data_IF_238097022833
#
_entry.id   IF_238097022833
#
_cell.length_a   1.000
_cell.length_b   1.000
_cell.length_c   1.000
_cell.angle_alpha   90.00
_cell.angle_beta   90.00
_cell.angle_gamma   90.00
#
_symmetry.space_group_name_H-M   'P 1'
#
loop_
_entity.id
_entity.type
_entity.pdbx_description
1 polymer ?
#
# COMPACT_ATOMS: atom_id res chain seq x y z
N UNK A 1 2.24 13.29 14.44
CA UNK A 1 1.85 11.94 13.70
C UNK A 1 2.50 11.09 14.80
N UNK A 2 1.72 9.40 14.76
CA UNK A 2 1.98 8.96 15.25
C UNK A 2 1.86 7.54 14.67
N UNK A 3 2.75 6.06 15.97
CA UNK A 3 1.93 5.07 15.44
C UNK A 3 1.67 4.36 16.86
N UNK A 4 0.83 3.13 16.07
CA UNK A 4 -0.22 2.21 17.40
C UNK A 4 0.71 0.98 17.41
N UNK A 5 0.70 0.26 18.19
CA UNK A 5 1.65 -1.13 18.34
C UNK A 5 0.45 -2.06 19.48
N UNK A 6 0.36 -2.93 18.74
CA UNK A 6 -0.47 -4.07 20.18
C UNK A 6 -1.73 -3.50 20.52
N UNK A 7 -2.35 -2.57 19.52
CA UNK A 7 -3.86 -1.71 20.29
C UNK A 7 -5.03 -3.08 20.81
N UNK A 8 -5.29 -3.60 21.45
CA UNK A 8 -6.36 -4.53 21.72
C UNK A 8 -8.00 -3.51 21.44
N UNK A 9 -8.41 -4.49 20.77
CA UNK A 9 -9.93 -4.18 20.19
C UNK A 9 -10.49 -5.31 19.94
N UNK A 10 -11.75 -5.47 20.38
CA UNK A 10 -12.96 -6.33 20.16
C UNK A 10 -13.42 -5.79 18.58
N UNK A 11 -13.46 -7.21 17.69
CA UNK A 11 -13.69 -7.29 16.07
C UNK A 11 -15.35 -8.55 16.70
N UNK A 12 -16.58 -7.87 16.04
CA UNK A 12 -17.75 -8.36 16.11
C UNK A 12 -17.55 -9.06 14.83
N UNK A 13 -17.84 -10.74 14.58
CA UNK A 13 -18.14 -11.36 13.43
C UNK A 13 -19.53 -12.15 13.60
N UNK A 14 -19.54 -12.21 12.29
CA UNK A 14 -20.97 -13.94 12.29
C UNK A 14 -21.13 -14.70 14.00
N UNK A 15 -19.76 -15.02 14.46
CA UNK A 15 -19.93 -15.88 15.14
C UNK A 15 -19.66 -15.42 16.46
N UNK A 16 -19.95 -14.02 16.60
CA UNK A 16 -20.03 -13.43 18.25
C UNK A 16 -18.73 -12.46 17.87
N UNK A 17 -17.69 -11.74 18.87
CA UNK A 17 -17.13 -11.01 19.81
C UNK A 17 -15.70 -11.57 19.39
N UNK A 18 -14.76 -11.61 19.29
CA UNK A 18 -13.40 -12.14 19.40
C UNK A 18 -12.31 -10.88 19.62
N UNK A 19 -11.21 -11.23 20.11
CA UNK A 19 -10.14 -10.04 20.51
C UNK A 19 -9.33 -10.06 19.19
N UNK A 20 -9.23 -8.64 18.90
CA UNK A 20 -8.05 -8.48 18.02
C UNK A 20 -7.11 -7.21 18.17
N UNK A 21 -6.05 -7.38 17.45
CA UNK A 21 -4.83 -6.75 18.11
C UNK A 21 -4.22 -6.07 16.76
N UNK A 22 -3.94 -4.50 17.21
CA UNK A 22 -3.93 -3.47 15.73
C UNK A 22 -2.12 -3.03 16.02
N UNK A 23 -1.62 -2.97 14.99
CA UNK A 23 -0.86 -1.73 14.66
C UNK A 23 -1.03 -1.04 13.46
N UNK A 24 -0.36 0.34 13.72
CA UNK A 24 -0.31 0.84 12.11
C UNK A 24 -0.29 2.20 13.00
N UNK A 25 -1.10 3.63 12.04
CA UNK A 25 -0.45 4.82 12.17
C UNK A 25 -1.58 5.79 11.92
N UNK A 26 -1.26 7.00 12.90
CA UNK A 26 -2.29 8.10 12.44
C UNK A 26 -1.41 9.44 12.36
N UNK A 27 -1.95 10.28 11.27
CA UNK A 27 -1.72 11.47 10.80
C UNK A 27 -2.64 12.57 11.52
N UNK A 28 -1.81 13.69 12.10
CA UNK A 28 -2.79 14.65 12.45
C UNK A 28 -2.24 16.01 11.67
N UNK A 29 -3.43 16.89 11.22
CA UNK A 29 -2.76 18.41 10.55
C UNK A 29 -3.60 19.05 11.92
N UNK A 30 -2.94 20.52 11.83
CA UNK A 30 -3.76 21.14 13.25
C UNK A 30 -3.73 22.45 12.39
N UNK A 31 -4.51 23.47 12.35
CA UNK A 31 -4.35 24.56 10.85
C UNK A 31 -5.44 25.31 12.70
N UNK A 32 -4.28 26.69 12.74
CA UNK A 32 -5.02 28.06 13.48
C UNK A 32 -6.04 28.02 12.84
N UNK A 33 -6.86 28.91 13.78
CA UNK A 33 -8.56 29.49 13.15
C UNK A 33 -8.58 30.95 14.26
N UNK A 34 -9.60 31.92 13.79
CA UNK A 34 -9.81 32.79 14.96
C UNK A 34 -10.60 32.30 16.41
N UNK A 35 -11.09 31.15 15.91
CA UNK A 35 -12.09 30.04 16.84
C UNK A 35 -10.62 29.50 18.04
N UNK A 36 -9.67 29.17 17.58
CA UNK A 36 -8.69 28.05 17.74
C UNK A 36 -8.08 27.51 16.89
N UNK A 37 -8.26 26.03 17.26
CA UNK A 37 -7.08 25.17 16.14
C UNK A 37 -8.31 23.93 15.87
N UNK A 38 -8.44 23.86 14.13
CA UNK A 38 -8.86 23.11 13.74
C UNK A 38 -7.73 21.45 13.71
N UNK A 39 -8.54 20.60 13.88
CA UNK A 39 -7.72 19.29 13.48
C UNK A 39 -8.59 18.32 12.89
N UNK A 40 -7.60 18.28 11.79
CA UNK A 40 -8.07 17.10 10.74
C UNK A 40 -6.84 15.97 10.66
N UNK A 41 -7.96 14.92 10.95
CA UNK A 41 -7.24 13.74 10.67
C UNK A 41 -7.10 13.38 9.42
N UNK A 42 -5.56 13.38 8.85
CA UNK A 42 -4.97 13.21 7.72
C UNK A 42 -4.92 11.39 7.27
N UNK A 43 -4.37 10.56 8.67
CA UNK A 43 -4.33 9.40 8.29
C UNK A 43 -4.66 8.55 9.45
N UNK A 44 -5.57 7.55 8.76
CA UNK A 44 -5.40 6.63 10.53
C UNK A 44 -5.23 4.98 9.41
N UNK A 45 -4.36 4.48 10.14
CA UNK A 45 -3.94 3.01 9.44
C UNK A 45 -3.91 2.05 10.66
N UNK A 46 -4.74 0.74 10.24
CA UNK A 46 -4.83 -0.21 11.29
C UNK A 46 -4.88 -1.60 10.42
N UNK A 47 -4.04 -2.32 11.05
CA UNK A 47 -3.73 -3.46 10.42
C UNK A 47 -3.37 -4.89 11.59
N UNK A 48 -4.16 -5.90 11.52
CA UNK A 48 -3.74 -6.64 12.36
C UNK A 48 -3.74 -8.29 12.28
N UNK A 49 -3.63 -9.23 12.26
CA UNK A 49 -3.36 -10.64 12.05
C UNK A 49 -4.66 -10.72 11.70
N UNK A 50 -5.09 -12.16 10.95
CA UNK A 50 -6.43 -12.90 10.83
C UNK A 50 -7.00 -13.27 11.78
N UNK A 51 -8.36 -13.31 11.63
CA UNK A 51 -9.53 -13.93 13.09
C UNK A 51 -10.18 -15.13 12.43
N UNK A 52 -10.45 -15.64 13.18
CA UNK A 52 -11.30 -16.96 12.64
C UNK A 52 -12.77 -16.40 12.37
N UNK A 53 -13.48 -17.13 11.75
CA UNK A 53 -14.99 -16.30 11.56
C UNK A 53 -15.31 -17.83 10.82
N UNK A 54 -16.65 -17.75 10.57
CA UNK A 54 -17.66 -18.63 9.80
C UNK A 54 -17.41 -19.28 8.71
N UNK A 55 -17.05 -18.46 7.61
CA UNK A 55 -16.40 -18.67 6.52
C UNK A 55 -14.55 -18.81 5.98
N UNK A 56 -13.96 -18.80 7.35
CA UNK A 56 -12.68 -19.32 7.33
C UNK A 56 -11.75 -18.23 8.46
N UNK A 57 -10.73 -18.40 7.98
CA UNK A 57 -9.99 -17.19 8.60
C UNK A 57 -9.47 -16.12 8.10
N UNK A 58 -10.02 -14.38 8.43
CA UNK A 58 -9.98 -13.21 7.45
C UNK A 58 -8.61 -13.64 6.64
N UNK A 59 -7.83 -13.94 6.89
CA UNK A 59 -6.52 -13.64 6.88
C UNK A 59 -5.55 -12.13 7.10
N UNK A 60 -4.68 -11.35 6.64
CA UNK A 60 -4.56 -10.10 6.91
C UNK A 60 -5.67 -8.99 7.03
N UNK A 61 -6.12 -8.43 8.04
CA UNK A 61 -6.96 -7.22 7.86
C UNK A 61 -6.50 -5.62 8.13
N UNK A 62 -6.58 -5.02 6.95
CA UNK A 62 -6.44 -3.44 6.78
C UNK A 62 -7.44 -3.13 7.12
N UNK A 63 -7.10 -1.49 7.58
CA UNK A 63 -8.02 -0.45 7.84
C UNK A 63 -7.38 0.72 7.17
N UNK A 64 -7.86 1.70 6.16
CA UNK A 64 -7.58 2.80 6.16
C UNK A 64 -8.37 3.97 5.93
N UNK A 65 -8.19 5.14 6.29
CA UNK A 65 -8.91 6.21 6.01
C UNK A 65 -9.39 6.28 4.88
N UNK A 66 -10.58 6.93 4.40
CA UNK A 66 -11.03 7.07 3.12
C UNK A 66 -10.19 8.20 2.67
N UNK A 67 -10.36 8.41 1.09
CA UNK A 67 -9.31 9.52 0.67
C UNK A 67 -10.07 10.63 1.16
N UNK A 68 -9.05 11.32 1.25
CA UNK A 68 -8.97 12.94 2.27
C UNK A 68 -8.94 13.30 3.55
N UNK A 69 -8.98 14.53 3.70
CA UNK A 69 -8.56 14.87 4.91
C UNK A 69 -9.93 15.04 5.70
N UNK A 70 -10.33 14.35 6.97
CA UNK A 70 -11.51 14.29 7.79
C UNK A 70 -11.16 15.65 8.73
N UNK A 71 -12.19 16.85 8.65
CA UNK A 71 -12.42 17.71 9.83
C UNK A 71 -12.60 16.75 11.09
N UNK A 72 -12.01 17.15 12.42
CA UNK A 72 -12.36 16.88 13.73
C UNK A 72 -12.62 18.11 14.48
N UNK A 73 -14.28 17.77 15.23
CA UNK A 73 -14.33 18.92 16.41
C UNK A 73 -13.58 19.04 17.50
N UNK A 74 -12.89 19.65 17.80
CA UNK A 74 -11.76 19.75 18.89
C UNK A 74 -12.19 21.45 19.96
N UNK A 75 -12.08 20.77 21.12
CA UNK A 75 -12.03 21.84 22.41
C UNK A 75 -11.18 21.74 23.18
N UNK A 76 -10.56 22.82 22.72
CA UNK A 76 -9.32 23.30 23.55
C UNK A 76 -9.21 23.66 25.27
N UNK A 77 -10.69 23.60 25.90
CA UNK A 77 -10.62 23.48 27.33
C UNK A 77 -10.33 21.78 27.65
N UNK A 78 -11.21 20.77 27.03
CA UNK A 78 -11.01 19.64 27.31
C UNK A 78 -10.07 18.46 26.63
N UNK A 79 -9.84 19.43 25.60
CA UNK A 79 -8.66 18.56 24.86
C UNK A 79 -8.97 17.54 23.93
N UNK A 80 -10.00 17.69 23.98
CA UNK A 80 -11.12 16.44 23.48
C UNK A 80 -11.63 16.57 21.58
N UNK A 81 -10.88 15.72 20.91
CA UNK A 81 -11.36 16.00 19.46
C UNK A 81 -12.18 14.88 19.40
N UNK A 82 -13.36 14.95 18.38
CA UNK A 82 -14.51 14.55 18.09
C UNK A 82 -15.03 14.02 16.43
N UNK A 83 -15.30 13.16 15.97
CA UNK A 83 -15.56 13.44 14.39
C UNK A 83 -16.33 12.00 14.24
N UNK A 84 -17.02 11.97 12.90
CA UNK A 84 -17.02 10.81 12.10
C UNK A 84 -16.46 10.39 10.97
N UNK A 85 -15.76 9.37 10.47
CA UNK A 85 -14.31 8.97 9.81
C UNK A 85 -14.83 7.61 8.72
N UNK A 86 -14.82 7.97 7.31
CA UNK A 86 -15.19 7.24 6.36
C UNK A 86 -13.64 6.30 6.43
N UNK A 87 -13.77 4.70 6.70
CA UNK A 87 -12.77 3.98 6.97
C UNK A 87 -13.16 2.97 5.63
N UNK A 88 -11.92 2.65 4.96
CA UNK A 88 -12.24 1.13 3.82
C UNK A 88 -11.63 0.16 4.78
N UNK A 89 -12.10 -0.83 4.63
CA UNK A 89 -11.78 -2.46 5.38
C UNK A 89 -11.57 -3.20 4.00
N UNK A 90 -10.34 -4.16 4.19
CA UNK A 90 -9.94 -5.03 3.34
C UNK A 90 -9.45 -6.39 4.09
N UNK A 91 -9.50 -7.29 3.92
CA UNK A 91 -9.21 -8.48 4.51
C UNK A 91 -8.94 -9.53 3.48
N UNK A 92 -7.91 -10.39 2.91
CA UNK A 92 -7.92 -11.30 2.49
C UNK A 92 -8.66 -12.68 2.02
N UNK A 93 -9.52 -12.84 3.09
CA UNK A 93 -10.26 -13.62 2.82
C UNK A 93 -11.65 -13.30 1.79
N UNK A 94 -12.15 -11.62 1.25
CA UNK A 94 -12.45 -11.51 0.30
C UNK A 94 -11.54 -11.74 -0.95
N UNK A 95 -10.70 -11.68 -1.21
CA UNK A 95 -10.13 -11.95 -2.45
C UNK A 95 -9.78 -13.59 -2.59
N UNK A 96 -9.95 -14.09 -1.50
CA UNK A 96 -10.15 -15.93 -1.81
C UNK A 96 -11.84 -16.23 -2.44
N UNK A 97 -12.63 -15.34 -1.73
CA UNK A 97 -14.04 -15.61 -2.01
C UNK A 97 -14.66 -14.90 -3.14
N UNK A 98 -13.84 -13.78 -3.75
CA UNK A 98 -14.96 -13.01 -4.94
C UNK A 98 -13.58 -12.83 -5.79
N UNK A 99 -12.82 -13.06 -5.90
CA UNK A 99 -11.19 -13.19 -6.64
C UNK A 99 -11.22 -11.96 -6.58
N UNK A 100 -10.86 -11.05 -8.00
CA UNK A 100 -10.47 -9.79 -8.13
C UNK A 100 -11.04 -8.86 -8.67
N UNK A 101 -11.59 -7.65 -8.77
CA UNK A 101 -12.35 -6.64 -9.69
C UNK A 101 -11.56 -6.88 -11.68
N UNK A 102 -12.29 -6.95 -12.06
CA UNK A 102 -12.07 -6.26 -13.51
C UNK A 102 -11.51 -5.13 -13.76
N UNK A 103 -10.31 -4.87 -14.61
CA UNK A 103 -9.49 -3.50 -14.36
C UNK A 103 -10.17 -2.92 -15.90
N UNK A 104 -10.26 -1.92 -15.54
CA UNK A 104 -11.53 -0.60 -16.71
C UNK A 104 -10.32 -1.17 -17.84
N UNK A 105 -8.85 -1.33 -18.13
CA UNK A 105 -8.31 -1.57 -19.58
C UNK A 105 -8.24 -2.76 -19.83
N UNK A 106 -8.75 -2.62 -21.09
CA UNK A 106 -8.42 -3.93 -22.22
C UNK A 106 -7.21 -4.03 -22.45
N UNK A 107 -6.39 -5.62 -22.07
CA UNK A 107 -5.27 -5.73 -22.38
C UNK A 107 -4.35 -5.88 -21.15
N UNK A 108 -4.56 -5.63 -19.89
CA UNK A 108 -3.16 -5.77 -19.27
C UNK A 108 -4.02 -6.04 -18.31
N UNK A 109 -2.71 -6.86 -17.30
CA UNK A 109 -3.24 -7.97 -16.63
C UNK A 109 -2.37 -8.28 -15.40
N UNK A 110 -1.57 -6.53 -14.87
CA UNK A 110 -0.34 -6.45 -13.62
C UNK A 110 -1.32 -6.75 -12.21
N UNK A 111 -2.21 -5.40 -12.26
CA UNK A 111 -3.15 -4.88 -11.63
C UNK A 111 -4.18 -5.66 -10.78
N UNK A 112 -4.53 -6.59 -9.94
CA UNK A 112 -5.30 -7.55 -9.33
C UNK A 112 -6.08 -6.53 -7.92
N UNK A 113 -7.01 -5.77 -8.53
CA UNK A 113 -7.92 -4.76 -7.73
C UNK A 113 -8.74 -5.56 -6.81
N UNK A 114 -8.72 -5.52 -5.32
CA UNK A 114 -9.80 -6.41 -4.43
C UNK A 114 -10.76 -5.79 -4.82
N UNK A 115 -11.88 -6.36 -3.89
CA UNK A 115 -13.11 -6.02 -3.33
C UNK A 115 -12.74 -5.46 -2.48
N UNK A 116 -13.79 -4.70 -1.30
CA UNK A 116 -13.47 -3.34 -0.31
C UNK A 116 -14.65 -3.43 0.32
N UNK A 117 -14.66 -3.42 1.22
CA UNK A 117 -15.69 -3.34 2.34
C UNK A 117 -15.07 -1.90 2.89
N UNK A 118 -16.79 -1.02 3.42
CA UNK A 118 -16.29 0.43 3.91
C UNK A 118 -17.03 0.02 5.49
N UNK A 119 -16.41 1.11 6.10
CA UNK A 119 -16.69 1.04 7.87
C UNK A 119 -17.20 2.28 8.15
N UNK A 120 -18.34 2.68 8.85
CA UNK A 120 -18.12 3.97 9.23
C UNK A 120 -17.47 4.20 11.04
N UNK A 121 -16.40 5.26 11.05
CA UNK A 121 -15.53 5.08 12.30
C UNK A 121 -16.41 6.64 13.16
N UNK A 122 -16.80 6.04 14.36
CA UNK A 122 -16.67 7.58 15.64
C UNK A 122 -15.77 7.26 16.33
N UNK A 123 -14.80 8.40 15.86
CA UNK A 123 -13.08 8.73 16.50
C UNK A 123 -13.23 9.68 17.85
N UNK A 124 -13.12 9.71 18.90
CA UNK A 124 -12.56 10.54 19.98
C UNK A 124 -11.18 10.07 20.42
N UNK A 125 -10.49 11.18 20.22
CA UNK A 125 -9.04 11.96 20.37
C UNK A 125 -8.89 12.27 21.51
N UNK A 126 -8.52 12.63 22.17
CA UNK A 126 -7.92 12.84 23.98
C UNK A 126 -6.32 13.75 23.58
N UNK A 127 -6.27 14.68 23.96
CA UNK A 127 -4.93 14.90 23.69
C UNK A 127 -5.04 15.89 25.48
N UNK A 128 -3.93 15.98 25.79
CA UNK A 128 -3.93 17.16 26.87
C UNK A 128 -4.31 17.86 27.03
N UNK A 129 -5.37 18.65 27.73
CA UNK A 129 -6.25 19.86 28.17
C UNK A 129 -4.93 21.37 27.77
N UNK A 130 -5.13 22.21 26.98
CA UNK A 130 -4.76 23.07 26.90
C UNK A 130 -3.38 23.09 25.83
N UNK A 131 -3.72 21.83 25.18
CA UNK A 131 -2.46 21.51 24.44
C UNK A 131 -2.51 23.03 22.80
N UNK A 132 -1.48 23.77 22.74
CA UNK A 132 -1.03 24.36 21.64
C UNK A 132 -0.41 24.05 20.89
N UNK A 133 -0.45 24.74 19.97
CA UNK A 133 0.22 24.74 18.25
C UNK A 133 1.94 24.98 18.97
N UNK A 134 2.57 23.66 18.32
CA UNK A 134 3.88 24.09 18.75
C UNK A 134 4.91 23.86 17.36
N UNK A 135 6.17 23.97 17.62
CA UNK A 135 6.55 23.71 16.23
C UNK A 135 7.51 22.36 16.28
N UNK A 136 7.75 21.96 18.06
CA UNK A 136 8.47 21.08 18.19
C UNK A 136 7.52 19.90 19.51
N UNK A 137 8.51 19.12 19.39
CA UNK A 137 7.90 18.21 20.98
C UNK A 137 7.04 16.53 20.83
N UNK A 138 6.52 16.42 21.46
CA UNK A 138 5.51 15.45 21.96
C UNK A 138 4.93 15.40 22.65
N UNK A 139 3.42 14.85 22.54
CA UNK A 139 2.51 14.90 23.53
C UNK A 139 2.10 12.85 23.86
N UNK A 140 1.45 12.35 24.76
CA UNK A 140 0.82 11.52 24.86
C UNK A 140 -0.59 11.72 24.38
N UNK A 141 -1.18 11.20 23.58
CA UNK A 141 -2.96 11.33 23.07
C UNK A 141 -3.33 9.79 23.30
N UNK A 142 -4.42 9.68 23.72
CA UNK A 142 -5.33 8.91 23.90
C UNK A 142 -6.81 8.77 22.97
N UNK A 143 -6.99 7.42 21.85
CA UNK A 143 -7.44 6.96 21.09
C UNK A 143 -8.85 6.34 21.60
N UNK A 144 -10.36 6.26 21.33
CA UNK A 144 -11.18 5.44 21.08
C UNK A 144 -11.91 5.72 19.59
N UNK A 145 -12.55 4.62 19.33
CA UNK A 145 -12.74 4.24 17.85
C UNK A 145 -13.62 2.95 18.29
N UNK A 146 -14.68 3.74 17.36
CA UNK A 146 -15.77 2.54 17.06
C UNK A 146 -16.14 2.32 15.87
N UNK A 147 -16.20 1.19 15.08
CA UNK A 147 -16.01 1.06 13.63
C UNK A 147 -17.33 0.47 13.15
N UNK A 148 -18.56 0.55 12.38
CA UNK A 148 -19.21 -0.10 12.28
C UNK A 148 -19.31 -0.47 10.42
N UNK A 149 -19.95 -1.50 10.01
CA UNK A 149 -19.83 -1.94 9.11
C UNK A 149 -20.81 -0.98 7.92
N UNK A 150 -20.73 -0.59 6.64
CA UNK A 150 -21.36 0.22 6.18
C UNK A 150 -21.88 0.16 4.98
N UNK A 151 -20.80 -0.78 3.79
CA UNK A 151 -20.82 -1.16 3.09
C UNK A 151 -20.49 -2.90 2.72
N UNK A 152 -21.20 -3.60 2.41
CA UNK A 152 -21.61 -4.84 2.37
C UNK A 152 -20.68 -6.07 1.34
N UNK A 153 -19.80 -6.65 1.28
CA UNK A 153 -19.53 -7.53 0.04
C UNK A 153 -19.31 -8.94 0.64
N UNK A 154 -18.76 -9.07 1.98
CA UNK A 154 -18.55 -9.95 2.75
C UNK A 154 -19.49 -10.52 4.15
N UNK A 155 -19.46 -9.09 4.40
CA UNK A 155 -20.04 -9.15 5.74
C UNK A 155 -19.55 -9.65 7.17
N UNK A 156 -18.36 -10.65 6.63
CA UNK A 156 -17.62 -11.68 7.99
C UNK A 156 -17.30 -10.44 9.61
N UNK A 157 -16.66 -9.19 9.09
CA UNK A 157 -16.33 -8.63 9.90
C UNK A 157 -17.29 -7.24 9.89
N UNK A 158 -18.13 -7.15 10.99
CA UNK A 158 -19.59 -6.38 11.27
C UNK A 158 -19.00 -4.89 12.04
N UNK A 159 -18.29 -5.42 13.02
CA UNK A 159 -18.09 -4.13 13.90
C UNK A 159 -16.47 -4.27 14.72
N UNK A 160 -16.16 -3.34 14.92
CA UNK A 160 -14.76 -3.18 15.64
C UNK A 160 -15.07 -2.04 16.24
N UNK A 161 -14.45 -2.23 17.61
CA UNK A 161 -14.12 -1.49 18.89
C UNK A 161 -12.77 -1.29 19.77
N UNK A 162 -11.85 -0.04 19.51
CA UNK A 162 -10.44 -0.14 20.12
C UNK A 162 -10.57 1.29 20.79
N UNK A 163 -9.70 0.66 21.90
CA UNK A 163 -8.84 2.19 21.71
C UNK A 163 -7.11 1.96 22.68
N UNK A 164 -6.70 3.34 22.56
CA UNK A 164 -4.91 3.25 22.22
C UNK A 164 -4.54 4.10 23.17
N UNK A 165 -3.32 4.27 23.69
CA UNK A 165 -2.66 5.37 24.38
C UNK A 165 -0.85 5.17 23.21
N UNK A 166 -0.89 6.78 22.77
CA UNK A 166 0.10 6.58 22.06
C UNK A 166 1.02 8.01 22.10
N UNK A 167 1.77 8.25 21.46
CA UNK A 167 2.88 9.13 21.48
C UNK A 167 2.47 9.50 19.97
N UNK A 168 2.14 11.06 19.98
CA UNK A 168 2.35 12.39 18.68
C UNK A 168 3.44 12.53 19.07
N UNK A 169 4.13 12.78 17.75
CA UNK A 169 5.43 13.23 17.93
C UNK A 169 5.22 15.19 16.35
N UNK A 170 5.26 16.08 16.63
CA UNK A 170 5.31 17.01 15.96
C UNK A 170 6.17 17.97 15.51
N UNK A 171 7.59 17.07 15.91
CA UNK A 171 9.29 17.57 15.40
C UNK A 171 9.37 18.24 14.11
N UNK A 172 9.77 19.00 14.04
CA UNK A 172 10.39 18.95 12.42
C UNK A 172 11.99 19.03 11.98
N UNK A 173 12.51 18.87 12.92
CA UNK A 173 13.76 18.74 12.78
C UNK A 173 14.68 17.56 12.19
N UNK A 174 13.73 16.31 11.54
CA UNK A 174 13.93 15.50 10.05
C UNK A 174 12.50 15.80 9.94
N UNK A 175 11.90 15.33 8.48
CA UNK A 175 10.51 15.53 8.21
C UNK A 175 10.01 14.49 8.46
N UNK A 176 9.04 14.41 9.02
CA UNK A 176 7.87 13.25 8.86
C UNK A 176 8.19 12.03 7.11
N UNK A 177 8.27 11.22 7.97
CA UNK A 177 8.43 10.36 6.82
C UNK A 177 7.72 8.95 6.62
N UNK A 178 6.75 8.41 6.21
CA UNK A 178 5.91 7.06 6.13
C UNK A 178 7.08 6.03 5.19
N UNK A 179 6.81 5.28 6.07
CA UNK A 179 7.60 3.93 5.74
C UNK A 179 6.85 2.57 5.62
N UNK A 180 7.51 2.37 4.56
CA UNK A 180 6.51 0.87 4.04
C UNK A 180 7.68 -0.19 4.71
N UNK A 181 7.55 -1.23 4.80
CA UNK A 181 8.18 -2.68 4.81
C UNK A 181 8.30 -3.40 3.89
N UNK A 182 8.89 -4.24 2.61
CA UNK A 182 9.27 -4.75 2.33
C UNK A 182 9.87 -6.30 2.78
N UNK A 183 9.04 -7.06 2.52
CA UNK A 183 9.28 -8.60 2.38
C UNK A 183 9.52 -9.37 1.24
N UNK A 184 10.96 -9.65 1.16
CA UNK A 184 11.48 -10.13 -0.10
C UNK A 184 11.48 -11.63 0.15
N UNK A 185 10.60 -12.37 -0.83
CA UNK A 185 10.58 -13.78 -1.30
C UNK A 185 10.77 -14.49 -2.08
N UNK A 186 12.48 -15.56 -1.72
CA UNK A 186 12.86 -15.99 -3.02
C UNK A 186 12.75 -17.84 -3.26
N UNK A 187 12.81 -17.86 -4.24
CA UNK A 187 12.89 -19.43 -4.25
C UNK A 187 14.28 -20.15 -3.88
N UNK A 188 14.68 -21.07 -2.90
CA UNK A 188 15.96 -21.51 -2.34
C UNK A 188 16.04 -22.50 -1.78
N UNK A 189 16.77 -22.73 -1.11
CA UNK A 189 16.82 -23.25 -0.03
C UNK A 189 17.16 -22.45 1.63
N UNK A 190 18.16 -21.30 1.58
CA UNK A 190 18.10 -20.30 2.50
C UNK A 190 19.52 -19.50 1.63
N UNK A 191 19.74 -18.45 2.35
CA UNK A 191 20.74 -16.95 2.01
C UNK A 191 21.84 -17.80 1.65
N UNK A 192 22.56 -18.68 1.75
CA UNK A 192 23.73 -19.11 1.11
C UNK A 192 23.76 -20.28 -0.15
N UNK A 193 21.92 -20.39 -0.58
CA UNK A 193 22.11 -21.04 -1.39
C UNK A 193 22.72 -20.38 -2.49
N UNK A 194 23.71 -20.90 -3.47
CA UNK A 194 24.16 -20.07 -4.75
C UNK A 194 23.06 -20.06 -5.79
N UNK A 195 22.38 -20.63 -6.12
CA UNK A 195 21.40 -21.09 -7.06
C UNK A 195 19.39 -20.33 -6.51
N UNK A 196 19.82 -19.33 -5.46
CA UNK A 196 18.25 -19.08 -4.98
C UNK A 196 17.85 -17.96 -5.91
N UNK A 197 16.41 -17.91 -6.43
CA UNK A 197 16.27 -16.58 -6.76
C UNK A 197 16.36 -15.17 -6.01
N UNK A 198 15.98 -14.03 -7.05
CA UNK A 198 16.09 -12.27 -6.17
C UNK A 198 17.51 -12.20 -6.46
N UNK A 199 18.08 -12.35 -8.09
CA UNK A 199 19.07 -11.97 -8.45
C UNK A 199 18.77 -10.22 -8.62
N UNK A 200 18.23 -10.08 -9.25
CA UNK A 200 17.24 -8.51 -9.64
C UNK A 200 16.63 -7.97 -8.70
N UNK A 201 16.79 -8.25 -7.53
CA UNK A 201 15.93 -7.88 -6.28
C UNK A 201 16.59 -6.38 -5.85
N UNK A 202 17.68 -6.55 -5.95
CA UNK A 202 18.65 -5.47 -4.96
C UNK A 202 19.25 -4.58 -5.59
N UNK A 203 18.83 -4.48 -7.14
CA UNK A 203 18.95 -3.48 -8.59
C UNK A 203 17.54 -3.04 -8.43
N UNK A 204 16.43 -3.72 -8.73
CA UNK A 204 15.13 -3.01 -8.40
C UNK A 204 14.82 -2.62 -7.77
N UNK A 205 14.78 -2.71 -6.21
CA UNK A 205 14.93 -2.21 -5.01
C UNK A 205 15.46 -0.54 -4.76
N UNK A 206 16.72 -0.72 -5.19
CA UNK A 206 17.53 0.24 -5.85
C UNK A 206 16.67 1.27 -6.30
N UNK A 207 16.39 0.95 -7.51
CA UNK A 207 15.54 1.96 -8.28
C UNK A 207 14.08 2.47 -7.65
N UNK A 208 13.49 1.41 -7.11
CA UNK A 208 12.16 1.69 -6.75
C UNK A 208 12.42 2.72 -5.38
N UNK A 209 13.83 2.83 -4.95
CA UNK A 209 14.06 3.90 -3.88
C UNK A 209 15.00 5.13 -4.56
N UNK A 210 15.27 4.92 -5.50
CA UNK A 210 15.42 6.44 -6.33
C UNK A 210 13.94 7.12 -6.67
N UNK A 211 13.43 6.46 -7.44
CA UNK A 211 12.29 6.81 -7.84
C UNK A 211 11.09 7.28 -6.95
N UNK A 212 10.94 6.90 -5.70
CA UNK A 212 9.92 6.97 -4.15
C UNK A 212 10.63 8.20 -3.91
N UNK A 213 11.61 8.44 -3.69
CA UNK A 213 12.64 9.46 -2.79
C UNK A 213 12.46 10.73 -3.81
N UNK A 214 12.23 10.51 -4.89
CA UNK A 214 11.51 11.67 -5.52
C UNK A 214 9.97 12.75 -4.98
N UNK A 215 9.16 11.65 -4.56
CA UNK A 215 8.58 12.64 -3.38
C UNK A 215 8.63 13.46 -2.46
N UNK A 216 10.08 13.01 -2.06
CA UNK A 216 10.67 13.99 -0.78
C UNK A 216 10.02 14.84 -0.27
N UNK A 217 9.29 16.29 -0.96
CA UNK A 217 8.75 17.81 -0.18
C UNK A 217 7.24 17.58 -0.50
N UNK A 218 7.04 16.91 -1.23
CA UNK A 218 5.53 16.73 -1.16
C UNK A 218 4.72 15.62 -0.26
N UNK A 219 5.32 14.58 0.18
CA UNK A 219 5.35 13.35 0.78
C UNK A 219 5.80 12.33 0.69
N UNK A 220 7.12 12.05 2.07
CA UNK A 220 8.25 11.42 2.08
C UNK A 220 7.65 10.44 2.36
N UNK A 221 8.03 9.25 1.22
CA UNK A 221 7.88 7.61 1.23
C UNK A 221 9.32 7.22 1.33
N UNK A 222 9.31 6.13 2.38
CA UNK A 222 10.42 5.34 2.62
C UNK A 222 10.46 3.55 2.52
N UNK A 223 11.33 2.94 2.02
CA UNK A 223 11.15 1.48 1.77
C UNK A 223 11.80 0.84 3.42
N UNK A 224 12.00 -0.41 3.96
CA UNK A 224 12.41 -0.85 5.00
C UNK A 224 12.74 -2.58 4.15
N UNK A 225 13.69 -2.63 3.68
CA UNK A 225 13.97 -4.14 3.66
C UNK A 225 13.77 -5.08 4.70
N UNK A 226 13.04 -5.92 5.13
CA UNK A 226 13.56 -6.92 5.62
C UNK A 226 14.15 -8.00 5.59
N UNK A 227 15.02 -9.17 6.08
CA UNK A 227 15.78 -10.44 5.68
C UNK A 227 14.67 -11.01 4.79
N UNK A 228 15.15 -11.94 4.22
CA UNK A 228 14.05 -12.15 2.57
C UNK A 228 14.17 -13.92 3.75
N UNK A 229 12.89 -14.15 2.50
CA UNK A 229 12.43 -15.36 3.36
C UNK A 229 12.77 -16.25 2.02
N UNK A 230 13.43 -17.71 2.08
CA UNK A 230 13.61 -18.36 1.27
C UNK A 230 12.75 -19.95 1.35
N UNK A 231 11.85 -19.87 0.33
CA UNK A 231 11.00 -21.11 -0.39
C UNK A 231 11.74 -22.20 -0.59
N UNK A 232 11.63 -23.40 -0.22
CA UNK A 232 12.31 -24.25 -0.93
C UNK A 232 11.32 -25.51 -1.54
N UNK A 233 10.69 -24.87 -2.49
CA UNK A 233 9.41 -25.34 -3.35
C UNK A 233 10.57 -24.78 -4.96
N UNK A 234 11.23 -25.74 -5.17
CA UNK A 234 11.59 -25.89 -6.98
C UNK A 234 10.40 -25.30 -7.81
N UNK A 235 9.04 -26.43 -7.87
CA UNK A 235 8.09 -25.91 -8.51
C UNK A 235 7.87 -24.51 -9.49
N UNK A 236 7.92 -23.81 -8.02
CA UNK A 236 7.81 -22.21 -8.19
C UNK A 236 8.63 -21.06 -8.89
N UNK A 237 10.38 -22.10 -9.11
CA UNK A 237 11.20 -21.25 -9.58
C UNK A 237 10.95 -20.75 -11.16
N UNK A 238 9.61 -21.19 -12.22
CA UNK A 238 9.48 -20.77 -12.94
C UNK A 238 7.90 -21.07 -12.77
N UNK A 239 7.03 -20.17 -13.74
CA UNK A 239 5.84 -19.83 -13.21
C UNK A 239 5.17 -20.08 -14.62
N UNK A 240 4.78 -21.16 -15.27
CA UNK A 240 4.08 -21.23 -16.60
C UNK A 240 2.62 -20.66 -16.73
N UNK A 241 2.28 -20.44 -15.61
CA UNK A 241 0.63 -19.79 -15.55
C UNK A 241 0.40 -18.65 -14.62
N UNK A 242 -0.26 -18.13 -14.47
CA UNK A 242 -1.19 -16.73 -13.80
C UNK A 242 -1.48 -17.26 -12.12
N UNK A 243 -1.91 -18.43 -12.58
CA UNK A 243 -2.96 -19.18 -11.34
C UNK A 243 -1.74 -20.05 -10.23
N UNK A 244 -0.51 -20.37 -11.15
CA UNK A 244 0.65 -20.59 -10.01
C UNK A 244 1.42 -19.22 -9.60
N UNK A 245 1.12 -18.11 -10.04
CA UNK A 245 1.40 -17.23 -8.95
C UNK A 245 0.51 -16.93 -7.95
N UNK A 246 -0.67 -16.96 -8.35
CA UNK A 246 -2.02 -17.21 -7.04
C UNK A 246 -1.42 -18.23 -6.15
N UNK A 247 -0.90 -19.12 -6.16
CA UNK A 247 -0.47 -20.34 -5.83
C UNK A 247 0.61 -19.88 -4.81
N UNK A 248 1.19 -19.53 -5.27
CA UNK A 248 3.25 -18.84 -4.77
C UNK A 248 2.43 -17.86 -3.54
N UNK A 249 1.81 -17.26 -3.85
CA UNK A 249 1.37 -15.76 -3.01
C UNK A 249 1.10 -16.44 -1.46
N UNK A 250 -0.17 -17.38 -1.80
CA UNK A 250 -0.12 -18.46 -0.76
C UNK A 250 0.42 -18.97 0.47
N UNK A 251 1.66 -18.88 0.09
CA UNK A 251 3.13 -19.57 1.03
C UNK A 251 3.33 -18.53 2.01
N UNK A 252 3.20 -17.48 1.68
CA UNK A 252 3.70 -16.52 2.95
C UNK A 252 2.60 -15.47 3.29
N UNK A 253 2.39 -15.30 4.25
CA UNK A 253 1.55 -14.57 5.30
C UNK A 253 2.17 -13.37 6.07
N UNK A 254 2.74 -12.38 5.77
CA UNK A 254 3.31 -11.44 6.85
C UNK A 254 2.05 -10.26 7.52
N UNK A 255 2.49 -10.14 8.26
CA UNK A 255 1.00 -8.60 8.50
C UNK A 255 1.38 -7.20 8.47
N UNK A 256 2.48 -7.40 8.71
CA UNK A 256 3.45 -6.03 8.40
C UNK A 256 4.34 -5.33 7.75
N UNK A 257 4.44 -5.96 6.17
CA UNK A 257 5.40 -5.50 5.19
C UNK A 257 4.18 -6.09 3.57
N UNK A 258 4.53 -5.65 2.64
CA UNK A 258 4.68 -6.02 1.50
C UNK A 258 4.92 -7.14 0.90
N UNK A 259 4.88 -8.49 0.93
CA UNK A 259 5.46 -9.58 0.18
C UNK A 259 6.22 -9.03 -1.15
N UNK A 260 7.22 -9.44 -1.66
CA UNK A 260 7.87 -9.37 -2.72
C UNK A 260 8.40 -10.63 -2.90
N UNK A 261 7.40 -11.39 -4.19
CA UNK A 261 7.95 -12.90 -4.56
C UNK A 261 8.65 -12.75 -5.63
N UNK A 262 10.48 -13.37 -5.77
CA UNK A 262 10.82 -13.19 -6.99
C UNK A 262 10.98 -14.48 -7.37
N UNK A 263 10.75 -14.90 -8.68
CA UNK A 263 11.22 -16.04 -9.16
C UNK A 263 12.06 -16.01 -9.89
N UNK A 264 12.64 -17.11 -10.94
CA UNK A 264 13.48 -16.78 -12.20
C UNK A 264 12.58 -16.31 -13.39
N UNK A 265 11.52 -16.86 -13.68
CA UNK A 265 10.86 -16.73 -14.85
C UNK A 265 9.32 -16.48 -14.84
N UNK A 266 8.81 -16.26 -15.46
CA UNK A 266 7.67 -16.15 -15.63
C UNK A 266 7.37 -16.40 -17.26
N UNK A 267 6.39 -17.15 -17.84
CA UNK A 267 6.14 -17.16 -18.89
C UNK A 267 5.07 -16.26 -19.65
N UNK A 268 3.93 -15.68 -18.89
CA UNK A 268 3.39 -14.70 -18.87
C UNK A 268 4.03 -13.06 -17.99
N UNK A 269 5.12 -13.16 -18.54
CA UNK A 269 6.09 -11.96 -18.20
C UNK A 269 5.33 -10.55 -18.95
N UNK A 270 5.35 -10.45 -20.32
CA UNK A 270 5.07 -9.47 -21.15
C UNK A 270 3.58 -9.02 -20.48
N UNK A 271 2.73 -10.12 -20.25
CA UNK A 271 1.32 -9.36 -20.01
C UNK A 271 1.28 -8.75 -18.58
N UNK A 272 2.33 -8.62 -17.93
CA UNK A 272 2.49 -8.57 -16.51
C UNK A 272 3.57 -7.07 -16.66
N UNK A 273 3.92 -6.59 -17.95
CA UNK A 273 5.58 -5.74 -17.76
C UNK A 273 6.31 -5.99 -16.84
N UNK A 274 6.85 -7.35 -16.23
CA UNK A 274 7.96 -7.61 -15.40
C UNK A 274 7.18 -8.17 -14.39
N UNK A 275 6.16 -7.82 -13.38
CA UNK A 275 5.79 -8.18 -12.24
C UNK A 275 4.05 -7.60 -12.14
N UNK A 276 3.21 -7.85 -11.19
CA UNK A 276 2.33 -7.99 -10.55
C UNK A 276 1.57 -7.59 -9.44
N UNK A 277 0.93 -6.73 -9.16
CA UNK A 277 0.14 -6.18 -7.70
C UNK A 277 -0.85 -6.90 -7.34
N UNK A 278 -1.29 -8.31 -6.32
CA UNK A 278 -2.48 -8.52 -5.91
C UNK A 278 -2.91 -8.05 -4.75
N UNK A 279 -4.33 -7.37 -4.87
CA UNK A 279 -5.02 -6.73 -3.21
C UNK A 279 -4.34 -5.65 -3.17
N UNK A 280 -4.18 -4.40 -4.74
CA UNK A 280 -3.52 -3.37 -4.68
C UNK A 280 -4.04 -2.54 -3.66
N UNK A 281 -3.13 -1.42 -3.02
CA UNK A 281 -3.94 -0.66 -2.34
C UNK A 281 -4.39 -1.16 -0.37
N UNK A 282 -4.11 -2.10 -0.37
CA UNK A 282 -4.56 -2.96 1.07
C UNK A 282 -3.36 -3.96 1.62
N UNK A 283 -3.73 -3.97 3.07
CA UNK A 283 -2.84 -4.67 3.97
C UNK A 283 -2.27 -6.04 3.17
N UNK A 284 -2.96 -6.86 2.29
CA UNK A 284 -3.06 -8.16 1.88
C UNK A 284 -1.98 -7.79 0.49
N UNK A 285 -1.56 -6.52 0.39
CA UNK A 285 -0.59 -6.43 -1.03
C UNK A 285 0.74 -7.22 -1.44
N UNK A 286 0.22 -8.11 -2.35
CA UNK A 286 1.89 -9.31 -2.90
C UNK A 286 2.31 -8.89 -3.87
N UNK A 287 3.25 -8.76 -4.26
CA UNK A 287 3.67 -8.16 -5.72
C UNK A 287 4.74 -9.40 -5.71
N UNK A 288 4.36 -10.11 -7.46
CA UNK A 288 5.01 -11.23 -7.90
C UNK A 288 5.68 -11.06 -9.29
N UNK A 289 7.00 -10.91 -9.37
CA UNK A 289 8.22 -10.56 -10.04
C UNK A 289 8.96 -11.73 -10.57
N UNK A 290 10.11 -11.43 -11.09
CA UNK A 290 11.09 -12.25 -11.81
C UNK A 290 12.69 -11.68 -12.01
N UNK A 291 13.80 -12.48 -11.90
CA UNK A 291 15.28 -12.36 -12.07
C UNK A 291 15.56 -12.07 -13.57
N UNK A 292 14.43 -12.84 -14.59
CA UNK A 292 14.61 -12.78 -16.17
C UNK A 292 13.68 -11.39 -16.42
N UNK A 293 13.63 -10.72 -15.64
CA UNK A 293 12.61 -9.60 -16.05
C UNK A 293 13.93 -8.31 -16.78
N UNK A 294 14.47 -8.72 -15.97
CA UNK A 294 15.93 -7.25 -16.71
C UNK A 294 16.88 -7.60 -17.85
N UNK A 295 16.30 -9.59 -18.77
CA UNK A 295 16.57 -9.77 -19.01
C UNK A 295 15.50 -9.93 -20.52
N UNK A 296 14.45 -9.56 -20.20
CA UNK A 296 12.89 -9.94 -21.29
C UNK A 296 13.20 -9.63 -22.91
N UNK A 297 13.51 -10.82 -23.42
CA UNK A 297 13.49 -11.09 -24.77
C UNK A 297 12.83 -9.42 -25.81
N UNK A 298 13.17 -8.77 -26.92
CA UNK A 298 12.98 -8.06 -27.99
C UNK A 298 12.30 -9.28 -28.69
N UNK A 299 11.42 -9.39 -29.64
CA UNK A 299 10.00 -9.03 -29.12
C UNK A 299 9.10 -9.28 -28.05
N UNK A 300 9.03 -9.04 -27.03
CA UNK A 300 7.59 -8.86 -26.51
C UNK A 300 6.84 -8.24 -27.56
N UNK A 301 6.03 -9.06 -28.11
CA UNK A 301 5.11 -8.42 -29.30
C UNK A 301 4.23 -7.85 -28.46
N UNK A 302 5.01 -6.73 -29.37
CA UNK A 302 3.61 -4.93 -29.34
C UNK A 302 2.63 -5.44 -29.38
N UNK A 303 1.23 -5.73 -28.53
CA UNK A 303 0.15 -5.71 -29.06
C UNK A 303 -0.28 -4.41 -29.31
N UNK A 304 -0.93 -4.16 -30.13
CA UNK A 304 -1.54 -3.32 -31.67
C UNK A 304 -1.82 -2.54 -31.10
N UNK A 305 -2.20 -2.38 -29.89
CA UNK A 305 -2.64 -1.24 -28.79
C UNK A 305 -1.72 -0.40 -28.29
N UNK A 306 -1.85 0.97 -28.78
CA UNK A 306 -1.25 2.10 -28.00
C UNK A 306 -2.27 2.52 -27.43
N UNK A 307 -2.21 2.80 -26.19
CA UNK A 307 -3.66 4.01 -25.43
C UNK A 307 -3.22 5.52 -26.18
N UNK A 308 -4.30 5.91 -26.43
CA UNK A 308 -4.58 6.92 -27.51
C UNK A 308 -3.97 8.05 -26.89
N UNK A 309 -3.19 8.16 -25.61
CA UNK A 309 -2.12 8.95 -25.04
C UNK A 309 -0.83 8.98 -25.62
N UNK A 310 -0.39 8.17 -26.32
CA UNK A 310 0.59 8.05 -27.01
C UNK A 310 0.67 8.28 -28.24
N UNK A 311 0.63 8.98 -28.98
CA UNK A 311 0.80 9.66 -30.58
C UNK A 311 1.88 10.66 -30.86
N UNK A 312 3.19 10.88 -32.01
CA UNK A 312 3.19 9.08 -32.08
C UNK A 312 3.99 8.34 -31.26
N UNK A 313 3.36 6.70 -31.45
CA UNK A 313 4.16 5.65 -30.68
C UNK A 313 5.60 5.82 -31.24
N UNK A 314 6.95 6.45 -30.03
CA UNK A 314 7.99 6.31 -30.22
C UNK A 314 8.11 4.77 -31.20
N UNK A 315 9.08 4.58 -31.68
CA UNK A 315 9.51 3.32 -32.38
C UNK A 315 9.74 2.39 -30.98
N UNK A 316 8.91 1.25 -31.14
CA UNK A 316 9.09 0.32 -30.19
C UNK A 316 10.48 0.32 -29.56
N UNK A 317 10.85 0.95 -28.39
CA UNK A 317 11.93 0.85 -27.70
C UNK A 317 12.29 -0.54 -27.41
N UNK A 318 11.78 -1.89 -28.09
CA UNK A 318 11.89 -3.12 -27.73
C UNK A 318 13.35 -3.40 -27.02
N UNK A 319 13.36 -4.26 -26.09
CA UNK A 319 14.72 -4.32 -25.62
C UNK A 319 15.41 -3.51 -24.50
N UNK A 320 15.01 -2.76 -24.54
CA UNK A 320 15.21 -2.09 -22.64
C UNK A 320 15.22 -2.58 -21.46
N UNK A 321 15.84 -3.12 -20.88
CA UNK A 321 16.09 -3.11 -19.38
C UNK A 321 14.90 -2.34 -18.36
N UNK A 322 13.69 -3.19 -18.01
CA UNK A 322 12.60 -2.34 -17.20
C UNK A 322 13.22 -1.79 -15.86
N UNK A 323 14.04 -1.36 -15.30
CA UNK A 323 14.60 -0.92 -13.92
C UNK A 323 13.67 -0.58 -12.94
N UNK A 324 12.59 0.26 -13.27
CA UNK A 324 11.70 0.58 -12.33
C UNK A 324 10.48 -0.04 -12.21
N UNK A 325 10.28 -1.28 -12.76
CA UNK A 325 8.64 -1.85 -12.88
C UNK A 325 8.94 -2.06 -11.38
N UNK A 326 9.51 -2.60 -10.01
CA UNK A 326 9.23 -2.83 -8.69
C UNK A 326 8.43 -1.45 -8.44
N UNK A 327 9.63 0.17 -8.59
CA UNK A 327 8.46 0.94 -8.75
C UNK A 327 7.01 1.41 -8.64
N UNK A 328 6.98 0.59 -10.04
CA UNK A 328 5.46 0.54 -10.45
C UNK A 328 4.42 -0.24 -9.68
N UNK A 329 4.86 -1.62 -9.28
CA UNK A 329 4.43 -2.38 -8.35
C UNK A 329 4.05 -1.78 -6.96
N UNK A 330 5.05 -1.16 -6.64
CA UNK A 330 4.80 -0.73 -5.10
C UNK A 330 3.71 0.42 -5.51
N UNK A 331 3.57 1.40 -6.36
CA UNK A 331 2.51 2.19 -6.40
C UNK A 331 1.32 1.43 -6.12
N UNK A 332 1.31 0.43 -7.10
CA UNK A 332 -0.12 -0.15 -6.69
C UNK A 332 -0.37 -0.86 -5.15
N UNK A 333 0.89 -1.46 -4.61
CA UNK A 333 1.03 -1.47 -3.17
C UNK A 333 0.13 -0.38 -2.97
N UNK A 334 1.10 0.92 -2.79
CA UNK A 334 0.51 2.51 -2.49
C UNK A 334 -0.72 2.69 -2.62
N UNK A 335 -2.00 2.06 -3.21
CA UNK A 335 -3.05 2.36 -3.52
C UNK A 335 -3.41 3.07 -4.96
N UNK A 336 -2.43 3.27 -5.80
CA UNK A 336 -2.53 4.44 -7.35
C UNK A 336 -2.98 3.01 -8.18
N UNK A 337 -3.69 3.11 -9.56
CA UNK A 337 -4.14 2.98 -10.03
C UNK A 337 -3.20 3.26 -11.25
N UNK A 338 -3.42 2.51 -12.71
CA UNK A 338 -2.99 3.53 -14.04
C UNK A 338 -3.52 4.67 -13.78
N UNK A 339 -3.13 5.35 -15.14
CA UNK A 339 -3.90 6.56 -15.56
C UNK A 339 -5.62 5.89 -16.24
N UNK A 340 -6.37 6.74 -16.13
CA UNK A 340 -7.43 6.54 -16.29
C UNK A 340 -7.86 5.35 -15.79
N UNK A 341 -7.25 4.65 -15.11
CA UNK A 341 -7.66 3.04 -14.70
C UNK A 341 -8.53 3.33 -13.51
N UNK A 342 -8.95 4.82 -12.57
CA UNK A 342 -9.80 4.61 -11.19
C UNK A 342 -10.90 3.77 -10.80
N UNK A 343 -10.65 2.75 -9.85
CA UNK A 343 -11.49 1.63 -10.14
C UNK A 343 -11.05 1.06 -8.32
N UNK A 344 -12.25 0.69 -8.08
CA UNK A 344 -12.01 -0.34 -7.01
C UNK A 344 -11.44 0.14 -5.57
N UNK A 345 -11.45 1.84 -5.59
CA UNK A 345 -10.79 2.60 -4.66
C UNK A 345 -9.47 2.76 -4.53
N UNK A 346 -8.85 2.66 -5.56
CA UNK A 346 -7.59 3.51 -6.10
C UNK A 346 -7.77 4.46 -6.30
N UNK A 347 -6.59 5.17 -6.60
CA UNK A 347 -6.29 6.31 -6.91
C UNK A 347 -5.86 6.37 -7.95
N UNK A 348 -6.26 7.31 -9.30
CA UNK A 348 -5.69 6.99 -10.84
C UNK A 348 -4.21 7.95 -10.76
N UNK A 349 -3.78 7.15 -11.21
CA UNK A 349 -2.37 7.52 -11.45
C UNK A 349 -2.01 8.97 -12.79
N UNK A 350 -0.98 9.66 -12.48
CA UNK A 350 -0.28 10.77 -13.05
C UNK A 350 0.03 10.20 -14.71
N UNK A 351 -0.41 10.78 -15.88
CA UNK A 351 0.28 10.43 -17.13
C UNK A 351 1.38 10.90 -17.12
N UNK A 352 2.01 9.92 -17.78
CA UNK A 352 3.63 10.28 -18.12
C UNK A 352 4.42 9.66 -16.99
N UNK A 353 4.18 9.58 -15.72
CA UNK A 353 4.68 8.75 -14.47
C UNK A 353 4.64 7.72 -14.81
N UNK A 354 5.68 6.87 -13.53
CA UNK A 354 6.13 5.37 -13.32
C UNK A 354 4.50 4.43 -13.31
N UNK A 355 3.26 5.49 -13.19
CA UNK A 355 2.21 4.69 -13.28
C UNK A 355 1.59 4.53 -13.98
N UNK A 356 2.10 4.71 -15.48
CA UNK A 356 1.78 4.26 -16.79
C UNK A 356 1.78 2.93 -16.84
N UNK A 357 1.28 2.07 -17.52
CA UNK A 357 0.57 0.83 -17.65
C UNK A 357 1.91 -0.06 -18.33
N UNK A 358 2.01 -1.39 -17.93
CA UNK A 358 3.23 -2.04 -17.95
C UNK A 358 3.39 -2.99 -19.63
N UNK A 359 3.88 -3.15 -20.14
CA UNK A 359 3.83 -4.02 -21.47
C UNK A 359 3.65 -3.47 -23.17
N UNK A 360 4.14 -2.66 -22.82
CA UNK A 360 3.91 -1.16 -24.02
C UNK A 360 4.82 -0.99 -23.85
N UNK A 361 5.80 -0.17 -24.91
CA UNK A 361 6.99 0.28 -25.90
C UNK A 361 7.42 1.53 -25.15
N UNK A 362 6.70 2.52 -24.15
CA UNK A 362 6.59 3.13 -23.18
C UNK A 362 6.86 3.28 -21.80
N UNK A 363 7.21 1.77 -21.37
CA UNK A 363 7.17 0.69 -20.01
C UNK A 363 7.66 2.14 -19.34
N UNK A 364 6.81 2.18 -17.72
CA UNK A 364 7.53 2.98 -16.71
C UNK A 364 8.20 4.07 -16.51
N UNK A 365 8.08 5.73 -17.44
CA UNK A 365 8.78 6.69 -17.19
C UNK A 365 9.27 6.72 -15.52
N UNK A 366 11.07 6.77 -16.15
CA UNK A 366 11.55 7.13 -14.57
C UNK A 366 10.90 8.67 -14.53
N UNK A 367 9.91 8.94 -13.79
CA UNK A 367 9.13 9.99 -13.58
C UNK A 367 8.52 10.01 -12.47
N UNK A 368 7.84 10.72 -11.46
CA UNK A 368 7.14 10.71 -10.46
C UNK A 368 6.47 11.66 -10.42
N UNK A 369 5.07 11.52 -10.03
CA UNK A 369 4.47 12.83 -10.16
C UNK A 369 3.88 13.69 -8.76
N UNK A 370 3.47 14.59 -8.38
CA UNK A 370 3.48 15.44 -6.89
C UNK A 370 1.86 14.71 -6.58
N UNK A 371 0.85 14.35 -7.25
CA UNK A 371 -0.25 13.90 -7.36
C UNK A 371 0.33 12.42 -6.52
N UNK A 372 0.57 11.50 -7.76
CA UNK A 372 0.56 10.17 -6.76
C UNK A 372 1.58 10.41 -5.27
N UNK A 373 2.56 11.02 -5.16
CA UNK A 373 3.62 11.22 -4.10
C UNK A 373 2.24 11.18 -2.48
N UNK A 374 0.95 12.20 -3.09
CA UNK A 374 -0.06 12.65 -2.04
C UNK A 374 -0.86 12.08 -2.21
N UNK A 375 -1.13 10.95 -3.07
CA UNK A 375 -2.30 10.07 -2.84
C UNK A 375 -1.57 8.90 -2.57
N UNK A 376 -0.50 8.73 -2.45
CA UNK A 376 0.03 6.99 -1.83
C UNK A 376 -0.44 6.72 -0.75
N UNK A 377 -0.86 5.74 -0.74
CA UNK A 377 -1.77 5.59 0.89
C UNK A 377 -1.50 3.70 0.86
N UNK A 378 -1.31 3.58 2.25
CA UNK A 378 -1.90 1.78 2.48
C UNK A 378 -1.80 1.55 3.89
N UNK A 379 -2.16 0.43 4.31
CA UNK A 379 -2.48 0.16 5.63
C UNK A 379 -1.16 -0.01 6.69
N UNK A 380 -0.47 -0.82 5.93
CA UNK A 380 1.21 -0.90 6.47
C UNK A 380 1.75 0.05 6.38
N UNK A 381 1.70 1.19 6.05
CA UNK A 381 2.65 2.60 6.21
C UNK A 381 2.37 3.06 7.62
N UNK A 382 3.50 3.45 8.48
CA UNK A 382 3.81 4.20 9.25
C UNK A 382 4.81 4.96 9.35
N UNK A 383 4.61 5.77 10.58
CA UNK A 383 5.54 7.25 10.72
C UNK A 383 6.86 6.83 11.04
N UNK A 384 7.87 6.75 10.31
CA UNK A 384 9.02 7.88 11.28
C UNK A 384 9.96 9.03 10.76
N UNK A 385 11.32 9.15 10.78
CA UNK A 385 12.03 10.05 10.39
C UNK A 385 12.99 9.77 9.60
N UNK A 386 13.23 10.60 8.48
CA UNK A 386 14.27 11.03 7.41
C UNK A 386 14.68 11.89 6.76
N UNK A 387 16.02 12.08 6.10
CA UNK A 387 15.88 13.11 5.25
C UNK A 387 15.16 13.12 3.82
N UNK A 388 14.25 14.14 3.42
CA UNK A 388 13.49 14.07 2.48
C UNK A 388 13.40 15.01 1.50
N UNK A 389 14.63 15.10 0.12
CA UNK A 389 15.12 16.52 -0.11
C UNK A 389 14.61 16.01 -2.22
N UNK A 390 14.22 15.00 -2.61
CA UNK A 390 14.12 14.61 -3.97
C UNK A 390 12.02 16.04 -4.00
N UNK A 391 12.42 16.10 -5.43
CA UNK A 391 11.04 16.99 -5.82
C UNK A 391 10.08 16.30 -6.57
N UNK A 392 9.12 15.86 -7.06
CA UNK A 392 8.74 15.33 -8.08
C UNK A 392 8.71 15.56 -9.40
N UNK A 393 9.07 14.92 -10.57
CA UNK A 393 9.15 15.44 -11.64
C UNK A 393 8.35 15.68 -12.36
N UNK A 394 6.98 15.55 -12.03
CA UNK A 394 5.55 16.51 -12.35
C UNK A 394 4.95 16.91 -11.50
N UNK A 395 4.53 18.28 -11.40
CA UNK A 395 4.29 19.44 -10.77
C UNK A 395 2.96 19.37 -9.90
N UNK A 396 1.62 18.37 -10.32
CA UNK A 396 0.51 18.38 -10.64
C UNK A 396 -0.13 18.67 -9.20
#
# INVERSE_FOLDING_TARGET
>A
TGNLKGVKGIATTENGSVPIYFSGAIGLKAVPSARGIFLYLTELNLVSKGIRTAKGTTGVLGLRLGVGETGLSYDLKTGRATGEIPLILHYELLDRVKGFRKAGTEGEDDQFVPFTEKMKGKIVLKLPPGTQLRAEGAITASLELEMELSSFVLSVVRRIVTSARFRLDWSRFLAPALFLRIQPVFIGRNSSDPTATGTAFTELMKRAVELWDRCGNTNCIKFILNRPIYLNKPAYRVLETKGEAASLRAEVDVADAVEVFVVERMDFTCDWGGGACFSSGTAAAKIVTCDRQLAVPAPCPCPGYCPGTCPPCPPCRTGAVNHYHLAHELGHALNLAHPHDAHGGLVEGTLGSNMEPSGFCCDNPDSQSARNCRSASNPLLFWGRSICRGTPDIRD
#
